data_IF_491557403789
#
_entry.id   IF_491557403789
#
_cell.length_a   1.000
_cell.length_b   1.000
_cell.length_c   1.000
_cell.angle_alpha   90.00
_cell.angle_beta   90.00
_cell.angle_gamma   90.00
#
_symmetry.space_group_name_H-M   'P 1'
#
loop_
_entity.id
_entity.type
_entity.pdbx_description
1 polymer ?
#
# COMPACT_ATOMS: atom_id res chain seq x y z
N UNK A 1 14.07 -10.94 -4.83
CA UNK A 1 12.41 -10.29 -5.45
C UNK A 1 11.56 -11.05 -5.86
N UNK A 2 9.96 -11.25 -5.55
CA UNK A 2 9.30 -12.35 -6.52
C UNK A 2 9.21 -11.43 -7.26
N UNK A 3 8.81 -11.13 -8.81
CA UNK A 3 8.22 -10.41 -9.68
C UNK A 3 6.33 -10.67 -9.49
N UNK A 4 6.16 -11.70 -9.40
CA UNK A 4 4.18 -11.67 -9.36
C UNK A 4 3.65 -10.41 -8.00
N UNK A 5 4.61 -10.75 -6.67
CA UNK A 5 4.19 -10.24 -5.92
C UNK A 5 4.53 -8.80 -5.94
N UNK A 6 5.95 -8.54 -6.42
CA UNK A 6 6.65 -7.13 -6.74
C UNK A 6 5.05 -6.56 -7.76
N UNK A 7 4.42 -7.16 -8.86
CA UNK A 7 3.45 -6.56 -9.35
C UNK A 7 2.23 -6.37 -8.57
N UNK A 8 1.67 -7.14 -7.87
CA UNK A 8 0.99 -6.77 -6.88
C UNK A 8 0.95 -5.88 -5.84
N UNK A 9 2.06 -5.95 -5.11
CA UNK A 9 2.20 -4.83 -4.01
C UNK A 9 2.49 -3.40 -5.04
N UNK A 10 2.67 -3.27 -6.39
CA UNK A 10 2.75 -2.34 -6.90
C UNK A 10 1.39 -1.27 -7.16
N UNK A 11 0.31 -2.47 -7.69
CA UNK A 11 -1.29 -2.30 -7.75
C UNK A 11 -1.91 -1.67 -6.47
N UNK A 12 -1.26 -2.42 -5.37
CA UNK A 12 -1.87 -2.05 -3.80
C UNK A 12 -1.51 -0.86 -3.42
N UNK A 13 -0.04 -0.23 -3.77
CA UNK A 13 -0.09 0.82 -3.55
C UNK A 13 -0.22 1.46 -4.20
N UNK A 14 -0.71 1.64 -6.11
CA UNK A 14 -1.30 2.92 -6.70
C UNK A 14 -2.62 3.05 -6.38
N UNK A 15 -3.53 1.68 -6.00
CA UNK A 15 -5.16 1.89 -5.06
C UNK A 15 -4.87 2.96 -4.06
N UNK A 16 -4.27 2.55 -3.18
CA UNK A 16 -4.14 3.26 -1.54
C UNK A 16 -3.59 4.87 -2.06
N UNK A 17 -2.82 5.11 -3.29
CA UNK A 17 -2.71 6.40 -3.86
C UNK A 17 -3.61 6.86 -4.44
N UNK A 18 -4.17 6.46 -5.03
CA UNK A 18 -5.13 7.13 -6.01
C UNK A 18 -6.40 7.74 -4.66
N UNK A 19 -7.24 9.02 -5.33
CA UNK A 19 -7.97 9.68 -4.81
C UNK A 19 -9.10 8.90 -4.50
N UNK A 20 -9.42 7.93 -4.47
CA UNK A 20 -10.42 7.04 -4.21
C UNK A 20 -10.32 6.54 -2.69
N UNK A 21 -9.11 6.40 -2.59
CA UNK A 21 -8.83 6.26 -0.94
C UNK A 21 -9.14 7.56 -0.13
N UNK A 22 -8.90 8.77 -0.76
CA UNK A 22 -9.63 9.42 0.20
C UNK A 22 -10.50 10.24 0.55
N UNK A 23 -11.43 9.14 -0.60
CA UNK A 23 -12.96 9.29 -0.45
C UNK A 23 -13.41 7.85 -0.09
N UNK A 24 -12.89 6.42 0.53
CA UNK A 24 -13.33 5.73 1.16
C UNK A 24 -12.53 5.40 2.17
N UNK A 25 -13.35 4.38 2.90
CA UNK A 25 -13.21 4.18 4.03
C UNK A 25 -12.26 4.73 4.98
N UNK A 26 -11.45 5.83 5.39
CA UNK A 26 -10.85 6.73 6.26
C UNK A 26 -11.42 7.77 6.08
N UNK A 27 -13.03 8.49 6.38
CA UNK A 27 -13.55 9.55 7.36
C UNK A 27 -13.17 10.88 6.54
N UNK A 28 -12.86 11.05 5.37
CA UNK A 28 -12.75 11.90 4.77
C UNK A 28 -14.71 13.26 5.09
N UNK A 29 -13.73 13.73 5.77
CA UNK A 29 -15.56 15.11 5.88
C UNK A 29 -15.91 15.41 4.74
N UNK A 30 -17.26 15.69 4.33
CA UNK A 30 -17.74 15.98 3.28
C UNK A 30 -17.43 17.47 2.78
N UNK A 31 -17.00 18.31 3.77
CA UNK A 31 -16.70 19.78 3.27
C UNK A 31 -15.64 20.03 2.74
N UNK A 32 -14.38 19.22 3.10
CA UNK A 32 -13.65 18.94 2.34
C UNK A 32 -13.13 18.34 0.54
N UNK A 33 -14.44 17.61 -0.06
CA UNK A 33 -14.61 16.91 -1.24
C UNK A 33 -15.28 18.62 -1.85
N UNK A 34 -16.72 19.23 -1.00
CA UNK A 34 -16.76 19.83 -2.05
C UNK A 34 -15.72 21.21 -2.09
N UNK A 35 -14.54 21.50 -1.12
CA UNK A 35 -14.12 22.62 -1.13
C UNK A 35 -13.08 22.42 -2.28
N UNK A 36 -12.69 21.08 -2.71
CA UNK A 36 -11.85 20.80 -3.73
C UNK A 36 -12.94 20.90 -4.75
N UNK A 37 -13.80 20.59 -5.00
CA UNK A 37 -14.81 20.65 -6.20
C UNK A 37 -15.24 21.75 -6.48
N UNK A 38 -14.77 23.24 -6.21
CA UNK A 38 -15.21 24.56 -6.11
C UNK A 38 -16.81 24.60 -6.08
N UNK A 39 -17.21 23.70 -5.43
CA UNK A 39 -18.99 23.75 -4.81
C UNK A 39 -19.87 22.92 -6.12
N UNK A 40 -19.18 22.06 -6.70
CA UNK A 40 -19.82 21.54 -7.89
C UNK A 40 -19.56 19.87 -7.73
N UNK A 41 -20.80 19.64 -6.88
CA UNK A 41 -20.85 17.97 -6.77
C UNK A 41 -21.34 17.59 -8.51
N UNK A 42 -20.40 17.03 -9.16
CA UNK A 42 -20.62 16.58 -10.69
C UNK A 42 -21.29 15.16 -10.19
N UNK A 43 -22.60 14.87 -9.82
CA UNK A 43 -23.76 13.66 -9.71
C UNK A 43 -23.63 12.63 -10.94
N UNK A 44 -21.86 12.33 -11.19
CA UNK A 44 -22.07 11.66 -12.85
C UNK A 44 -20.70 10.99 -12.66
N UNK A 45 -19.80 11.02 -11.91
CA UNK A 45 -17.79 10.71 -12.07
C UNK A 45 -18.27 9.44 -11.96
N UNK A 46 -18.25 8.35 -12.86
CA UNK A 46 -18.53 6.91 -13.17
C UNK A 46 -17.00 6.80 -12.83
N UNK A 47 -16.54 6.06 -12.02
CA UNK A 47 -16.61 4.80 -10.71
C UNK A 47 -16.37 4.60 -9.50
N UNK A 48 -16.80 5.06 -8.65
CA UNK A 48 -16.22 4.18 -7.53
C UNK A 48 -15.61 2.94 -7.72
N UNK A 49 -14.62 2.24 -8.41
CA UNK A 49 -14.07 1.36 -8.38
C UNK A 49 -13.80 0.70 -7.49
N UNK A 50 -14.25 -0.28 -6.47
CA UNK A 50 -14.28 -1.26 -5.28
C UNK A 50 -12.82 -1.23 -5.60
N UNK A 51 -11.48 -1.39 -4.86
CA UNK A 51 -10.73 -2.05 -4.79
C UNK A 51 -10.66 -3.16 -4.99
N UNK A 52 -10.05 -3.96 -6.33
CA UNK A 52 -9.54 -5.09 -6.32
C UNK A 52 -9.85 -5.96 -4.91
N UNK A 53 -10.35 -7.28 -5.04
CA UNK A 53 -10.23 -8.33 -4.29
C UNK A 53 -8.54 -8.49 -3.85
N UNK A 54 -8.15 -8.69 -4.74
CA UNK A 54 -6.66 -8.62 -4.46
C UNK A 54 -5.76 -8.01 -2.93
N UNK A 55 -6.18 -6.56 -3.84
CA UNK A 55 -6.00 -5.34 -2.82
C UNK A 55 -6.33 -5.51 -1.38
N UNK A 56 -7.50 -5.36 -1.41
CA UNK A 56 -8.09 -6.10 0.06
C UNK A 56 -7.00 -6.99 1.15
N UNK A 57 -6.98 -8.23 -0.11
CA UNK A 57 -6.17 -9.26 0.80
C UNK A 57 -4.69 -8.58 1.16
N UNK A 58 -4.28 -7.74 0.19
CA UNK A 58 -2.33 -7.63 0.71
C UNK A 58 -2.66 -6.34 1.49
N UNK A 59 -3.42 -5.67 1.57
CA UNK A 59 -3.40 -4.52 2.60
C UNK A 59 -3.75 -5.49 4.14
N UNK A 60 -4.64 -6.39 3.92
CA UNK A 60 -4.97 -6.95 5.65
C UNK A 60 -3.67 -7.81 5.69
N UNK A 61 -2.73 -8.77 4.94
CA UNK A 61 -1.39 -9.44 5.41
C UNK A 61 -0.61 -8.42 5.71
N UNK A 62 -0.54 -7.19 4.85
CA UNK A 62 0.66 -5.88 5.33
C UNK A 62 0.30 -5.48 6.85
N UNK A 63 -1.14 -5.06 7.06
CA UNK A 63 -1.66 -4.81 8.28
C UNK A 63 -1.28 -5.51 9.60
N UNK A 64 -1.86 -6.88 9.30
CA UNK A 64 -2.48 -7.89 10.48
C UNK A 64 -1.38 -8.78 10.23
N UNK A 65 -0.77 -9.64 9.13
CA UNK A 65 0.28 -11.14 9.42
C UNK A 65 1.88 -10.74 9.06
N UNK A 66 2.11 -9.07 8.11
CA UNK A 66 3.85 -9.11 8.42
C UNK A 66 4.12 -8.79 10.07
N UNK A 67 5.23 -9.03 10.48
CA UNK A 67 6.14 -8.38 10.95
C UNK A 67 6.08 -6.74 11.26
N UNK A 68 5.99 -6.08 12.63
CA UNK A 68 5.86 -4.39 12.17
C UNK A 68 7.18 -3.66 11.44
N UNK A 69 8.52 -4.19 11.53
CA UNK A 69 9.50 -3.92 10.56
C UNK A 69 9.35 -4.29 9.42
N UNK A 70 8.98 -5.62 8.77
CA UNK A 70 8.41 -6.20 7.22
C UNK A 70 7.29 -5.04 6.56
N UNK A 71 6.38 -4.85 7.36
CA UNK A 71 5.54 -3.80 7.27
C UNK A 71 5.60 -2.09 6.83
N UNK A 72 6.65 -1.79 7.58
CA UNK A 72 6.99 -0.48 7.55
C UNK A 72 8.07 -0.48 6.40
N UNK A 73 8.96 -1.34 5.74
CA UNK A 73 9.48 -1.84 4.72
C UNK A 73 9.14 -1.78 4.05
N UNK A 74 7.74 -2.72 3.74
CA UNK A 74 6.97 -2.51 2.54
C UNK A 74 6.45 -1.17 2.07
N UNK A 75 5.51 -0.45 3.04
CA UNK A 75 5.39 0.42 3.04
C UNK A 75 6.29 2.08 2.52
N UNK A 76 7.39 1.74 3.50
CA UNK A 76 8.24 2.55 2.33
C UNK A 76 8.86 2.23 1.63
N UNK A 77 8.78 1.13 1.03
CA UNK A 77 9.17 0.97 -0.06
C UNK A 77 8.20 1.23 -1.22
N UNK A 78 6.89 0.78 -1.12
CA UNK A 78 6.19 1.02 -2.68
C UNK A 78 4.97 1.94 -2.22
N UNK A 79 4.90 2.76 -1.02
CA UNK A 79 4.08 4.02 -0.56
C UNK A 79 4.66 5.47 -0.67
N UNK A 80 5.91 5.16 -0.27
CA UNK A 80 7.07 6.42 -0.47
C UNK A 80 7.67 6.59 -2.50
N UNK A 81 6.71 7.30 -3.08
CA UNK A 81 6.79 7.57 -4.38
C UNK A 81 7.97 8.23 -4.52
N UNK A 82 8.63 9.32 -3.59
CA UNK A 82 9.55 10.42 -4.17
C UNK A 82 10.46 10.50 -3.13
N UNK A 83 10.68 9.45 -2.31
CA UNK A 83 11.98 8.72 -0.88
C UNK A 83 13.12 8.97 -1.75
N UNK A 84 14.13 9.67 -1.67
CA UNK A 84 16.07 9.14 -1.80
C UNK A 84 16.08 7.75 -0.56
N UNK A 85 16.28 6.65 -1.22
CA UNK A 85 16.67 5.52 -0.74
C UNK A 85 17.76 5.38 0.86
N UNK A 86 18.33 6.94 0.77
CA UNK A 86 18.98 7.30 2.36
C UNK A 86 18.07 7.44 3.21
N UNK A 87 16.90 8.08 2.45
CA UNK A 87 15.99 8.32 3.40
C UNK A 87 14.77 7.20 3.90
N UNK A 88 15.09 6.28 2.79
CA UNK A 88 13.81 5.22 3.47
C UNK A 88 14.56 4.08 4.25
N UNK A 89 16.24 4.06 4.22
CA UNK A 89 16.47 3.14 5.40
C UNK A 89 16.56 3.68 6.39
N UNK A 90 16.87 5.42 6.55
CA UNK A 90 17.54 5.40 7.69
C UNK A 90 15.69 5.44 7.97
N UNK A 91 14.23 5.52 7.62
CA UNK A 91 13.20 5.41 8.23
C UNK A 91 12.79 4.07 8.74
N UNK A 92 12.93 3.19 8.06
CA UNK A 92 13.29 1.58 8.14
C UNK A 92 14.13 1.61 9.38
N UNK A 93 14.99 2.47 10.02
CA UNK A 93 15.95 2.04 11.02
C UNK A 93 17.70 0.89 10.66
N UNK A 94 17.34 1.10 9.27
CA UNK A 94 18.56 -0.43 8.81
C UNK A 94 19.38 0.23 7.36
N UNK A 95 20.64 -0.75 6.93
CA UNK A 95 21.31 -0.43 6.18
C UNK A 95 20.45 -0.68 4.96
N UNK A 96 21.54 -0.51 3.60
CA UNK A 96 20.94 -1.07 2.25
C UNK A 96 20.62 -2.41 2.11
N UNK A 97 21.48 -3.21 2.46
CA UNK A 97 21.92 -4.64 2.84
C UNK A 97 20.11 -5.34 3.57
N UNK A 98 20.03 -4.90 4.94
CA UNK A 98 19.29 -5.67 5.44
C UNK A 98 17.60 -5.39 5.19
N UNK A 99 17.60 -3.62 4.52
CA UNK A 99 16.57 -3.40 3.74
C UNK A 99 16.05 -4.26 2.79
N UNK A 100 16.93 -4.44 1.47
CA UNK A 100 16.71 -5.52 0.92
C UNK A 100 16.23 -7.04 1.32
N UNK A 101 17.26 -7.12 2.33
CA UNK A 101 16.69 -8.87 2.94
C UNK A 101 15.24 -8.84 3.75
N UNK A 102 15.00 -7.74 4.32
CA UNK A 102 13.48 -7.78 4.88
C UNK A 102 12.85 -7.57 3.95
N UNK A 103 13.21 -6.75 2.58
CA UNK A 103 11.83 -6.72 1.18
C UNK A 103 11.66 -7.82 0.52
N UNK A 104 12.65 -8.79 0.73
CA UNK A 104 12.55 -10.33 0.35
C UNK A 104 11.59 -11.38 1.01
N UNK A 105 12.28 -10.97 2.34
CA UNK A 105 11.27 -12.05 3.36
C UNK A 105 10.03 -11.20 3.41
N UNK A 106 9.10 -10.15 3.24
CA UNK A 106 8.04 -9.80 3.13
C UNK A 106 7.55 -10.05 1.68
N UNK A 107 8.37 -10.08 1.12
CA UNK A 107 7.68 -11.16 -0.34
C UNK A 107 7.31 -12.38 -0.30
N UNK A 108 8.07 -13.64 0.45
CA UNK A 108 7.92 -14.53 1.15
C UNK A 108 6.58 -15.15 1.65
N UNK A 109 6.59 -14.22 2.95
CA UNK A 109 5.61 -13.98 3.97
C UNK A 109 3.82 -13.88 3.12
N UNK A 110 4.18 -12.76 2.25
CA UNK A 110 2.88 -12.43 1.60
C UNK A 110 2.29 -13.48 0.68
N UNK A 111 3.75 -14.34 -0.09
CA UNK A 111 3.13 -15.39 -1.27
C UNK A 111 2.98 -16.45 -0.29
N UNK A 112 3.18 -16.69 0.74
CA UNK A 112 2.71 -17.77 1.38
C UNK A 112 1.61 -17.24 2.47
N UNK A 113 0.94 -16.76 2.22
CA UNK A 113 -0.01 -16.27 2.93
C UNK A 113 -1.62 -16.29 2.02
N UNK A 114 -1.25 -16.33 0.62
CA UNK A 114 -2.20 -15.64 -0.69
C UNK A 114 -1.96 -16.95 -1.06
N UNK A 115 -1.19 -18.19 -0.89
CA UNK A 115 -1.03 -19.30 -1.24
C UNK A 115 -1.85 -20.07 -0.36
N UNK A 116 -2.80 -19.60 0.81
CA UNK A 116 -3.24 -20.00 2.13
C UNK A 116 -2.30 -21.33 2.62
N UNK A 117 -0.72 -20.90 2.52
CA UNK A 117 0.24 -21.86 3.36
C UNK A 117 0.46 -20.77 4.50
N UNK A 118 0.15 -21.38 5.85
CA UNK A 118 0.20 -21.11 6.89
C UNK A 118 2.07 -21.11 7.08
N UNK A 119 2.48 -19.73 7.05
CA UNK A 119 3.65 -19.86 7.34
C UNK A 119 4.08 -20.08 8.97
#
# INVERSE_FOLDING_TARGET
MIKAIDSLLQVWAQELHSDLSSGGMAGGNMVAMMMESNGQLIRGRRASKAPLESSLDIELIVTKHLDSHLATVVREHYCSFDSNMMLRYAHCGCGRDTYYQRLHEAHLVIFCALAGVAA
#
